data_IF_098291950137
#
_entry.id   IF_098291950137
#
_cell.length_a   1.000
_cell.length_b   1.000
_cell.length_c   1.000
_cell.angle_alpha   90.00
_cell.angle_beta   90.00
_cell.angle_gamma   90.00
#
_symmetry.space_group_name_H-M   'P 1'
#
loop_
_entity.id
_entity.type
_entity.pdbx_description
1 polymer ?
#
# COMPACT_ATOMS: atom_id res chain seq x y z
N UNK A 1 26.13 -36.95 44.68
CA UNK A 1 25.08 -35.53 44.73
C UNK A 1 25.41 -34.84 43.46
N UNK A 2 24.39 -34.78 42.55
CA UNK A 2 23.93 -34.54 41.90
C UNK A 2 23.39 -32.68 41.53
N UNK A 3 24.83 -31.68 41.69
CA UNK A 3 24.06 -30.38 41.13
C UNK A 3 23.20 -30.04 40.10
N UNK A 4 22.17 -30.15 40.12
CA UNK A 4 20.77 -30.12 39.07
C UNK A 4 21.70 -28.45 39.00
N UNK A 5 22.24 -28.04 38.31
CA UNK A 5 21.74 -26.33 37.86
C UNK A 5 20.21 -26.23 37.04
N UNK A 6 20.16 -25.48 38.14
CA UNK A 6 18.97 -24.50 37.67
C UNK A 6 19.12 -23.98 36.03
N UNK A 7 18.52 -23.93 35.28
CA UNK A 7 18.38 -23.03 34.34
C UNK A 7 17.52 -22.15 34.15
N UNK A 8 18.07 -21.40 35.58
CA UNK A 8 17.24 -19.97 35.66
C UNK A 8 17.05 -19.67 33.91
N UNK A 9 15.59 -19.06 34.08
CA UNK A 9 15.17 -18.69 32.53
C UNK A 9 15.51 -17.17 32.16
N UNK A 10 16.08 -16.11 32.89
CA UNK A 10 16.80 -15.26 32.71
C UNK A 10 18.22 -15.42 31.92
N UNK A 11 18.73 -17.20 31.84
CA UNK A 11 20.11 -17.30 30.78
C UNK A 11 19.91 -17.46 29.32
N UNK A 12 18.59 -17.61 29.19
CA UNK A 12 18.07 -17.87 27.79
C UNK A 12 18.01 -16.08 27.18
N UNK A 13 16.97 -15.47 27.41
CA UNK A 13 16.94 -14.16 27.42
C UNK A 13 18.77 -13.44 26.72
N UNK A 14 18.72 -13.51 28.22
CA UNK A 14 20.53 -12.87 27.60
C UNK A 14 21.54 -13.29 26.46
N UNK A 15 21.21 -15.19 26.74
CA UNK A 15 21.94 -15.30 25.15
C UNK A 15 21.33 -15.49 24.27
N UNK A 16 19.95 -15.33 24.06
CA UNK A 16 19.26 -15.08 22.61
C UNK A 16 19.87 -13.60 22.09
N UNK A 17 19.69 -12.57 23.26
CA UNK A 17 20.14 -11.32 22.40
C UNK A 17 21.74 -11.40 22.29
N UNK A 18 22.43 -12.17 23.51
CA UNK A 18 23.69 -12.09 22.95
C UNK A 18 24.14 -12.89 21.26
N UNK A 19 23.37 -14.06 21.05
CA UNK A 19 23.35 -14.48 19.27
C UNK A 19 22.81 -13.25 18.38
N UNK A 20 21.74 -13.02 18.46
CA UNK A 20 21.30 -11.95 17.58
C UNK A 20 22.35 -10.90 17.62
N UNK A 21 23.20 -10.52 18.36
CA UNK A 21 24.04 -9.27 18.81
C UNK A 21 25.30 -9.79 17.15
N UNK A 22 25.36 -10.96 17.06
CA UNK A 22 26.71 -11.52 16.19
C UNK A 22 26.26 -12.32 14.70
N UNK A 23 24.80 -12.19 14.80
CA UNK A 23 24.09 -12.50 13.24
C UNK A 23 24.00 -11.04 12.48
N UNK A 24 24.09 -11.54 10.91
CA UNK A 24 23.79 -10.57 10.04
C UNK A 24 22.93 -9.25 10.09
N UNK A 25 23.02 -8.90 9.76
CA UNK A 25 21.89 -7.40 9.48
C UNK A 25 20.51 -7.60 9.18
N UNK A 26 21.01 -8.68 7.89
CA UNK A 26 19.52 -9.35 7.12
C UNK A 26 18.58 -10.04 8.31
N UNK A 27 19.47 -10.65 8.79
CA UNK A 27 18.77 -12.31 9.50
C UNK A 27 18.31 -11.65 10.62
N UNK A 28 18.91 -10.51 11.28
CA UNK A 28 18.35 -9.71 12.83
C UNK A 28 16.98 -9.16 12.31
N UNK A 29 16.79 -8.20 10.86
CA UNK A 29 16.08 -7.91 10.68
C UNK A 29 14.68 -8.42 10.36
N UNK A 30 14.82 -9.49 9.18
CA UNK A 30 14.03 -10.90 9.52
C UNK A 30 13.11 -10.93 10.77
N UNK A 31 14.25 -11.52 11.68
CA UNK A 31 13.90 -12.13 12.59
C UNK A 31 12.61 -11.34 13.73
N UNK A 32 13.23 -10.05 13.83
CA UNK A 32 12.04 -9.21 14.52
C UNK A 32 11.22 -8.17 13.64
N UNK A 33 11.43 -8.30 12.33
CA UNK A 33 10.31 -8.33 11.43
C UNK A 33 9.04 -9.42 11.56
N UNK A 34 9.88 -10.24 11.53
CA UNK A 34 8.79 -11.81 11.84
C UNK A 34 8.08 -11.88 13.03
N UNK A 35 8.99 -11.49 14.15
CA UNK A 35 8.29 -11.65 15.16
C UNK A 35 7.16 -10.48 15.37
N UNK A 36 7.45 -8.99 15.04
CA UNK A 36 6.31 -8.28 15.11
C UNK A 36 5.07 -8.70 13.75
N UNK A 37 5.13 -9.18 12.73
CA UNK A 37 4.47 -9.82 12.00
C UNK A 37 3.38 -11.00 12.95
N UNK A 38 4.08 -11.80 13.68
CA UNK A 38 3.46 -12.64 14.56
C UNK A 38 2.42 -12.17 15.40
N UNK A 39 3.16 -11.24 15.97
CA UNK A 39 2.46 -10.37 17.30
C UNK A 39 1.17 -9.60 16.65
N UNK A 40 1.83 -9.47 15.64
CA UNK A 40 0.27 -8.70 14.56
C UNK A 40 -1.11 -9.51 14.39
N UNK A 41 -0.66 -10.87 13.99
CA UNK A 41 -1.50 -12.05 13.36
C UNK A 41 -2.08 -12.31 14.81
N UNK A 42 -1.53 -12.35 15.98
CA UNK A 42 -2.25 -12.89 17.09
C UNK A 42 -3.54 -11.72 17.49
N UNK A 43 -3.54 -10.69 17.00
CA UNK A 43 -5.22 -10.08 17.44
C UNK A 43 -4.54 -9.28 18.96
N UNK A 44 -3.67 -9.87 19.50
CA UNK A 44 -3.48 -8.89 20.84
C UNK A 44 -3.50 -7.18 20.56
N UNK A 45 -2.86 -6.60 19.79
CA UNK A 45 -2.70 -5.05 18.99
C UNK A 45 -4.32 -4.66 18.44
N UNK A 46 -5.14 -4.52 19.51
CA UNK A 46 -6.39 -3.57 19.32
C UNK A 46 -6.36 -2.47 18.88
N UNK A 47 -5.75 -1.58 19.09
CA UNK A 47 -5.78 -0.03 19.46
C UNK A 47 -4.40 0.63 18.75
N UNK A 48 -4.46 1.51 18.43
CA UNK A 48 -3.72 2.24 17.39
C UNK A 48 -2.57 2.85 18.57
N UNK A 49 -3.05 3.16 19.68
CA UNK A 49 -1.67 3.34 20.77
C UNK A 49 -0.85 2.01 20.86
N UNK A 50 -1.51 0.97 21.43
CA UNK A 50 -0.39 -0.09 21.22
C UNK A 50 0.39 -0.39 20.02
N UNK A 51 -0.52 -0.32 18.79
CA UNK A 51 0.56 -0.50 17.23
C UNK A 51 1.86 0.36 17.19
N UNK A 52 1.29 1.86 17.80
CA UNK A 52 2.26 2.81 17.59
C UNK A 52 3.14 2.71 18.68
N UNK A 53 3.25 1.72 19.96
CA UNK A 53 4.12 1.14 20.95
C UNK A 53 5.09 0.01 19.85
N UNK A 54 4.49 -1.11 20.00
CA UNK A 54 4.88 -1.86 19.14
C UNK A 54 6.00 -1.50 17.81
N UNK A 55 5.90 -0.39 17.06
CA UNK A 55 6.81 -0.26 16.29
C UNK A 55 7.70 0.91 16.80
N UNK A 56 7.28 1.55 17.75
CA UNK A 56 8.83 2.28 18.58
C UNK A 56 9.34 1.25 19.23
N UNK A 57 9.27 0.20 19.78
CA UNK A 57 10.27 -1.19 19.95
C UNK A 57 10.46 -1.66 18.96
N UNK A 58 10.40 -2.03 17.96
CA UNK A 58 10.79 -2.16 16.59
C UNK A 58 11.90 -1.36 16.27
N UNK A 59 11.28 -0.13 16.33
CA UNK A 59 12.20 1.13 15.75
C UNK A 59 13.42 1.32 16.72
N UNK A 60 13.24 0.91 17.51
CA UNK A 60 14.65 1.13 18.87
C UNK A 60 15.53 -0.12 18.64
N UNK A 61 14.86 -1.36 18.56
CA UNK A 61 15.73 -2.34 17.97
C UNK A 61 16.58 -2.38 16.46
N UNK A 62 15.81 -1.81 15.70
CA UNK A 62 16.54 -1.42 14.42
C UNK A 62 17.63 -0.35 14.58
N UNK A 63 17.25 0.39 15.35
CA UNK A 63 18.69 1.41 15.78
C UNK A 63 19.89 1.05 16.62
N UNK A 64 19.56 -0.23 17.43
CA UNK A 64 20.50 -0.14 18.11
C UNK A 64 21.53 -1.00 17.39
N UNK A 65 20.64 -2.13 16.34
CA UNK A 65 21.54 -2.69 15.21
C UNK A 65 22.08 -2.30 14.50
N UNK A 66 21.87 -1.04 13.91
CA UNK A 66 22.34 -0.59 12.52
C UNK A 66 22.97 0.50 12.83
N UNK A 67 22.93 1.02 13.96
CA UNK A 67 23.55 2.64 14.88
C UNK A 67 23.34 3.81 13.83
N UNK A 68 22.00 3.62 13.06
CA UNK A 68 21.63 4.78 12.10
C UNK A 68 20.40 4.99 12.43
N UNK A 69 19.81 6.76 13.01
CA UNK A 69 18.43 6.74 12.97
C UNK A 69 17.69 6.93 11.86
N UNK A 70 18.07 7.23 10.72
CA UNK A 70 17.51 7.47 9.55
C UNK A 70 17.17 6.41 8.53
N UNK A 71 18.22 5.21 8.95
CA UNK A 71 17.54 4.04 7.95
C UNK A 71 16.87 3.15 9.05
N UNK A 72 16.78 3.36 10.24
CA UNK A 72 16.27 2.45 11.23
C UNK A 72 14.86 2.94 10.86
N UNK A 73 14.79 4.13 11.10
CA UNK A 73 12.98 5.06 10.94
C UNK A 73 12.52 4.82 9.05
N UNK A 74 13.69 4.91 8.41
CA UNK A 74 13.41 4.66 7.03
C UNK A 74 12.18 3.16 6.91
N UNK A 75 13.56 2.25 7.35
CA UNK A 75 12.64 0.71 7.25
C UNK A 75 11.63 0.59 8.13
N UNK A 76 11.35 1.22 9.22
CA UNK A 76 10.12 0.86 10.15
C UNK A 76 9.17 1.85 9.13
N UNK A 77 9.16 2.94 8.81
CA UNK A 77 8.43 3.24 7.89
C UNK A 77 8.33 2.58 6.61
N UNK A 78 8.61 2.00 5.78
CA UNK A 78 8.54 0.78 4.94
C UNK A 78 7.64 -0.42 5.12
N UNK A 79 8.03 -0.62 6.65
CA UNK A 79 7.11 -1.83 7.13
C UNK A 79 6.02 -1.58 7.50
N UNK A 80 5.89 -0.31 8.31
CA UNK A 80 4.46 -0.07 8.60
C UNK A 80 3.58 0.56 7.39
N UNK A 81 3.70 1.01 6.65
CA UNK A 81 2.76 1.23 5.53
C UNK A 81 1.96 0.73 4.92
N UNK A 82 2.03 -0.80 5.25
CA UNK A 82 1.19 -2.02 4.82
C UNK A 82 0.14 -2.32 5.93
N UNK A 83 -0.11 -1.45 7.15
CA UNK A 83 -0.89 -1.63 7.84
C UNK A 83 -2.15 -0.21 8.00
N UNK A 84 -3.04 -0.58 7.68
CA UNK A 84 -4.40 0.64 7.41
C UNK A 84 -4.85 0.79 8.68
N UNK A 85 -4.77 -0.55 9.73
CA UNK A 85 -5.42 -0.34 10.84
C UNK A 85 -4.39 -1.14 12.07
N UNK A 86 -4.87 -0.87 13.42
CA UNK A 86 -5.70 0.11 13.68
C UNK A 86 -4.99 1.32 13.98
N UNK A 87 -5.91 2.33 13.60
CA UNK A 87 -5.43 3.78 13.27
C UNK A 87 -6.99 4.92 13.82
N UNK A 88 -5.95 6.13 14.18
CA UNK A 88 -7.00 7.31 14.26
C UNK A 88 -7.44 7.85 13.23
N UNK A 89 -9.03 7.61 13.52
CA UNK A 89 -9.68 8.27 12.23
C UNK A 89 -10.76 9.54 12.81
N UNK A 90 -10.30 10.26 11.98
CA UNK A 90 -11.43 11.64 12.27
C UNK A 90 -12.69 11.60 11.46
N UNK A 91 -13.90 12.06 11.34
CA UNK A 91 -14.73 11.63 10.36
C UNK A 91 -15.44 13.25 10.11
N UNK A 92 -15.92 13.85 8.97
CA UNK A 92 -16.78 14.70 9.12
C UNK A 92 -18.14 14.48 8.21
N UNK A 93 -19.03 15.32 8.52
CA UNK A 93 -20.38 15.23 8.33
C UNK A 93 -20.26 16.02 7.01
N UNK A 94 -20.75 15.85 5.71
CA UNK A 94 -20.64 15.91 4.32
C UNK A 94 -22.36 16.24 3.94
N UNK A 95 -23.03 15.49 4.07
CA UNK A 95 -24.58 15.20 3.26
C UNK A 95 -25.15 14.81 4.51
N UNK A 96 -26.09 15.81 5.36
CA UNK A 96 -26.82 15.33 6.76
C UNK A 96 -27.80 13.85 6.38
N UNK A 97 -28.38 13.29 7.30
CA UNK A 97 -29.07 11.87 6.76
C UNK A 97 -30.47 12.66 6.83
N UNK A 98 -30.68 13.65 6.86
CA UNK A 98 -32.53 14.46 7.02
C UNK A 98 -32.26 14.93 4.81
N UNK A 99 -31.13 15.10 4.39
CA UNK A 99 -31.22 15.52 3.37
C UNK A 99 -31.32 14.63 1.94
N UNK A 100 -31.04 12.94 2.79
CA UNK A 100 -30.74 12.21 2.06
C UNK A 100 -32.13 11.16 1.45
N UNK A 101 -32.39 11.48 -0.09
CA UNK A 101 -33.62 10.97 -0.52
C UNK A 101 -33.82 8.75 -0.40
N UNK A 102 -32.55 8.54 0.10
CA UNK A 102 -32.60 6.93 -0.12
C UNK A 102 -32.92 6.78 1.59
N UNK A 103 -33.86 5.87 1.78
CA UNK A 103 -34.07 5.28 3.63
C UNK A 103 -32.50 4.51 4.09
N UNK A 104 -32.01 4.07 3.38
CA UNK A 104 -30.54 3.43 3.52
C UNK A 104 -29.56 3.91 3.98
N UNK A 105 -29.34 5.30 3.57
CA UNK A 105 -28.64 6.28 3.80
C UNK A 105 -29.12 7.35 5.13
N UNK A 106 -30.44 7.59 5.65
CA UNK A 106 -30.81 8.42 6.73
C UNK A 106 -29.71 8.69 7.81
N UNK A 107 -28.37 8.27 7.66
CA UNK A 107 -27.75 8.79 8.99
C UNK A 107 -26.69 9.59 8.82
N UNK A 108 -26.77 9.95 7.17
CA UNK A 108 -25.80 10.78 6.55
C UNK A 108 -24.67 10.34 5.72
N UNK A 109 -23.91 11.44 4.92
CA UNK A 109 -22.73 10.78 4.45
C UNK A 109 -21.55 11.64 5.51
N UNK A 110 -20.59 10.97 5.56
CA UNK A 110 -19.39 11.15 6.46
C UNK A 110 -18.17 10.75 5.61
N UNK A 111 -17.51 11.88 5.36
CA UNK A 111 -15.61 11.33 5.18
C UNK A 111 -15.10 11.12 6.31
N UNK A 112 -13.88 10.60 5.98
CA UNK A 112 -12.70 10.01 6.88
C UNK A 112 -11.80 10.46 6.43
N UNK A 113 -10.55 10.76 7.27
CA UNK A 113 -8.86 11.21 7.29
C UNK A 113 -8.71 10.11 8.67
N UNK A 114 -7.33 9.22 8.21
CA UNK A 114 -7.13 8.81 9.65
C UNK A 114 -5.40 9.10 9.60
N UNK A 115 -4.82 9.17 10.74
CA UNK A 115 -3.32 8.94 11.00
C UNK A 115 -3.16 7.58 11.32
N UNK A 116 -1.76 6.79 10.53
CA UNK A 116 -1.20 5.48 10.50
C UNK A 116 0.14 5.58 10.99
N UNK A 117 0.07 4.62 12.08
CA UNK A 117 1.54 3.99 11.93
C UNK A 117 2.77 4.85 10.70
N UNK A 118 2.77 5.09 10.19
CA UNK A 118 3.48 5.38 8.87
C UNK A 118 3.84 6.39 8.59
N UNK A 119 2.98 7.43 8.85
CA UNK A 119 2.75 8.84 9.20
C UNK A 119 3.87 9.47 9.76
N UNK A 120 3.89 8.28 11.30
CA UNK A 120 4.57 9.57 12.75
C UNK A 120 6.00 8.79 11.68
N UNK A 121 6.35 7.47 11.32
CA UNK A 121 7.81 7.26 10.63
C UNK A 121 8.41 8.16 10.13
N UNK A 122 7.49 8.67 8.87
CA UNK A 122 8.06 9.29 7.85
C UNK A 122 8.64 10.73 8.78
N UNK A 123 7.44 11.15 9.69
CA UNK A 123 8.19 12.63 10.11
C UNK A 123 9.69 12.25 10.91
N UNK A 124 9.74 11.15 11.56
CA UNK A 124 11.04 10.85 11.84
C UNK A 124 12.13 10.72 11.07
N UNK A 125 11.87 10.16 9.85
CA UNK A 125 12.96 9.37 8.64
C UNK A 125 13.65 10.96 8.68
N UNK A 126 12.05 12.22 8.51
CA UNK A 126 12.51 13.21 7.31
C UNK A 126 13.43 13.92 8.45
N UNK A 127 12.68 14.10 9.76
CA UNK A 127 13.43 14.63 10.82
C UNK A 127 15.34 14.71 10.78
N UNK A 128 15.28 12.99 10.64
CA UNK A 128 17.15 12.79 10.76
C UNK A 128 17.24 13.05 9.69
N UNK A 129 16.58 12.84 8.89
CA UNK A 129 17.73 13.03 7.13
C UNK A 129 18.32 14.38 7.29
N UNK A 130 16.69 15.33 7.24
CA UNK A 130 17.35 16.82 7.10
C UNK A 130 18.69 17.05 8.18
N UNK A 131 18.75 16.45 9.54
CA UNK A 131 19.88 16.76 10.13
C UNK A 131 21.03 16.19 10.03
N UNK A 132 21.06 14.84 9.01
CA UNK A 132 22.11 14.62 8.73
C UNK A 132 22.59 15.40 7.38
N UNK A 133 21.42 15.52 6.24
CA UNK A 133 22.17 16.32 5.03
C UNK A 133 22.71 17.70 5.87
N UNK A 134 22.34 18.42 6.62
CA UNK A 134 22.53 20.13 7.18
C UNK A 134 24.18 20.03 7.40
N UNK A 135 23.67 18.17 8.70
CA UNK A 135 25.52 18.25 9.01
C UNK A 135 26.17 17.81 8.18
N UNK A 136 26.22 17.22 7.34
CA UNK A 136 27.40 16.58 5.42
C UNK A 136 27.44 17.87 4.68
N UNK A 137 26.36 18.75 5.18
CA UNK A 137 26.89 19.93 3.93
C UNK A 137 26.20 19.11 2.47
N UNK A 138 25.40 18.10 2.45
CA UNK A 138 25.06 17.52 1.35
C UNK A 138 24.30 17.88 0.40
N UNK A 139 23.34 18.45 0.92
CA UNK A 139 22.44 19.20 0.01
C UNK A 139 22.62 19.29 -1.45
N UNK A 140 23.84 20.38 -1.34
CA UNK A 140 23.91 20.63 -2.99
C UNK A 140 24.66 18.63 -3.80
N UNK A 141 25.52 18.20 -3.50
CA UNK A 141 25.38 16.76 -3.91
C UNK A 141 23.95 15.99 -3.91
N UNK A 142 23.06 16.48 -2.98
CA UNK A 142 21.80 15.47 -3.29
C UNK A 142 20.78 16.06 -4.75
N UNK A 143 20.93 17.46 -5.08
CA UNK A 143 20.34 18.21 -5.86
C UNK A 143 21.25 17.95 -7.31
N UNK A 144 22.61 17.56 -7.08
CA UNK A 144 23.42 17.31 -8.82
C UNK A 144 22.81 15.95 -9.44
N UNK A 145 21.70 14.55 -7.93
CA UNK A 145 21.03 14.14 -9.17
C UNK A 145 19.88 14.62 -9.84
N UNK A 146 19.79 14.62 -11.34
CA UNK A 146 18.66 15.27 -11.72
C UNK A 146 17.24 14.78 -11.40
N UNK A 147 17.31 13.34 -11.08
CA UNK A 147 15.77 12.69 -11.13
C UNK A 147 15.80 13.11 -9.43
N UNK A 148 16.06 13.56 -8.91
CA UNK A 148 15.93 13.97 -7.06
C UNK A 148 15.61 15.69 -7.49
N UNK A 149 15.98 16.29 -8.15
CA UNK A 149 15.39 18.00 -8.65
C UNK A 149 14.00 17.35 -9.26
N UNK A 150 13.90 16.67 -10.33
CA UNK A 150 12.44 15.76 -11.15
C UNK A 150 11.90 15.97 -9.55
N UNK A 151 11.48 14.79 -9.60
CA UNK A 151 10.96 15.06 -7.89
C UNK A 151 10.39 15.99 -7.06
N UNK A 152 11.41 16.50 -6.66
CA UNK A 152 11.49 17.81 -5.73
C UNK A 152 10.52 19.05 -6.71
N UNK A 153 10.34 19.41 -8.11
CA UNK A 153 9.93 20.26 -8.81
C UNK A 153 8.18 19.24 -9.04
N UNK A 154 8.44 18.02 -9.03
CA UNK A 154 6.64 17.20 -9.70
C UNK A 154 6.44 17.87 -7.92
N UNK A 155 6.62 17.12 -6.83
CA UNK A 155 6.02 17.55 -5.27
C UNK A 155 5.83 18.59 -4.86
N UNK A 156 6.92 20.21 -5.68
CA UNK A 156 6.62 21.19 -5.33
C UNK A 156 5.76 21.80 -5.76
N UNK A 157 5.44 21.56 -7.15
CA UNK A 157 3.81 21.51 -8.21
C UNK A 157 3.27 21.20 -7.74
N UNK A 158 2.84 20.19 -7.36
CA UNK A 158 1.82 19.00 -6.75
C UNK A 158 1.44 19.73 -5.82
N UNK A 159 2.28 20.06 -4.53
CA UNK A 159 1.70 20.88 -3.39
C UNK A 159 1.18 22.03 -3.38
N UNK A 160 1.78 23.29 -4.10
CA UNK A 160 1.17 24.55 -4.40
C UNK A 160 -0.17 24.25 -5.20
N UNK A 161 -0.28 23.87 -6.36
CA UNK A 161 -1.36 23.50 -6.83
C UNK A 161 -2.32 22.93 -6.01
N UNK A 162 -2.09 21.92 -5.39
CA UNK A 162 -3.37 21.44 -4.24
C UNK A 162 -3.59 22.42 -3.50
N UNK A 163 -2.56 22.70 -2.56
CA UNK A 163 -3.29 23.91 -1.79
C UNK A 163 -3.90 25.04 -2.20
N UNK A 164 -3.67 26.01 -3.46
CA UNK A 164 -4.26 27.05 -3.46
C UNK A 164 -5.81 26.23 -3.91
N UNK A 165 -5.18 24.99 -4.62
CA UNK A 165 -7.36 24.67 -4.75
C UNK A 165 -8.06 24.00 -3.68
N UNK A 166 -6.90 23.11 -2.62
CA UNK A 166 -7.70 23.27 -1.05
C UNK A 166 -8.36 24.22 -0.54
N UNK A 167 -7.67 24.89 -0.25
CA UNK A 167 -7.80 26.44 0.05
C UNK A 167 -8.68 27.04 -0.47
N UNK A 168 -8.56 27.57 -1.51
CA UNK A 168 -9.86 28.62 -2.59
C UNK A 168 -10.90 28.00 -3.03
N UNK A 169 -10.71 26.63 -3.69
CA UNK A 169 -12.07 25.81 -4.15
C UNK A 169 -12.31 25.21 -3.17
N UNK A 170 -12.62 24.11 -2.36
CA UNK A 170 -12.92 23.30 -1.74
C UNK A 170 -14.04 23.74 -0.87
N UNK A 171 -14.81 22.98 -0.59
CA UNK A 171 -16.02 23.51 0.77
C UNK A 171 -15.32 22.53 1.91
N UNK A 172 -14.54 21.83 1.98
CA UNK A 172 -14.35 21.30 2.77
C UNK A 172 -12.70 21.41 3.18
N UNK A 173 -12.00 22.90 3.09
CA UNK A 173 -10.57 23.22 3.73
C UNK A 173 -9.94 22.12 4.20
N UNK A 174 -10.33 21.71 5.39
CA UNK A 174 -9.78 20.74 6.40
C UNK A 174 -9.21 19.77 5.77
N UNK A 175 -10.08 19.20 5.53
CA UNK A 175 -10.72 17.76 4.99
C UNK A 175 -9.72 18.05 4.18
N UNK A 176 -9.87 18.79 2.59
CA UNK A 176 -8.66 18.62 1.59
C UNK A 176 -7.63 18.95 1.57
N UNK A 177 -6.95 20.18 2.49
CA UNK A 177 -5.70 19.87 2.95
C UNK A 177 -4.77 19.06 3.78
N UNK A 178 -5.86 17.90 4.46
CA UNK A 178 -5.09 16.92 5.52
C UNK A 178 -4.81 16.08 4.34
N UNK A 179 -6.19 15.75 3.15
CA UNK A 179 -5.54 14.48 2.15
C UNK A 179 -4.65 15.35 1.20
N UNK A 180 -4.78 16.45 0.53
CA UNK A 180 -3.29 17.17 0.45
C UNK A 180 -1.87 16.46 0.91
N UNK A 181 -1.56 16.73 2.60
CA UNK A 181 -0.78 16.54 3.42
C UNK A 181 -0.66 14.69 3.17
N UNK A 182 -1.64 13.90 3.25
CA UNK A 182 -1.37 12.47 2.88
C UNK A 182 -0.69 12.47 1.43
N UNK A 183 -1.48 12.58 0.78
CA UNK A 183 -1.00 12.44 -0.83
C UNK A 183 0.63 12.77 -0.99
N UNK A 184 1.05 13.86 -0.45
CA UNK A 184 2.15 14.39 -0.18
C UNK A 184 3.21 13.02 0.31
N UNK A 185 2.72 11.91 0.89
CA UNK A 185 3.50 10.91 1.44
C UNK A 185 3.79 10.49 0.27
N UNK A 186 4.00 10.12 -0.84
CA UNK A 186 3.98 9.16 -1.93
C UNK A 186 5.22 10.13 -2.35
N UNK A 187 5.12 11.15 -2.40
CA UNK A 187 6.88 11.90 -2.95
C UNK A 187 7.91 12.13 -2.29
N UNK A 188 6.92 12.05 -0.72
CA UNK A 188 8.47 12.13 0.63
C UNK A 188 8.39 10.45 0.61
N UNK A 189 7.86 9.57 0.33
CA UNK A 189 8.46 8.18 -0.01
C UNK A 189 9.43 7.85 -0.64
N UNK A 190 9.34 8.16 -2.42
CA UNK A 190 9.94 8.21 -3.21
C UNK A 190 11.52 9.07 -3.33
N UNK A 191 11.26 10.50 -2.43
CA UNK A 191 12.77 10.95 -1.69
C UNK A 191 13.41 10.67 -1.01
N UNK A 192 12.73 9.78 0.33
CA UNK A 192 13.29 8.94 1.02
C UNK A 192 14.01 8.08 0.59
N UNK A 193 13.54 6.90 0.07
CA UNK A 193 13.80 5.84 -0.88
C UNK A 193 15.18 6.72 -1.46
N UNK A 194 14.91 7.42 -2.78
CA UNK A 194 16.41 7.99 -3.23
C UNK A 194 17.47 8.12 -2.64
N UNK A 195 17.14 9.25 -1.49
CA UNK A 195 17.83 9.78 -0.46
C UNK A 195 19.03 8.34 0.15
N UNK A 196 18.61 7.22 0.82
CA UNK A 196 18.84 6.29 0.74
C UNK A 196 19.66 5.45 0.19
N UNK A 197 18.84 5.45 -1.23
CA UNK A 197 19.26 4.37 -2.42
C UNK A 197 21.14 5.19 -2.74
N UNK A 198 21.06 6.30 -2.72
CA UNK A 198 22.42 7.05 -2.89
C UNK A 198 23.61 7.21 -1.87
N UNK A 199 22.86 8.22 -0.65
CA UNK A 199 23.79 8.23 0.46
C UNK A 199 23.91 6.41 0.67
N UNK A 200 23.42 5.75 0.87
CA UNK A 200 23.74 4.57 1.95
C UNK A 200 23.43 3.20 1.22
N UNK A 201 24.14 3.26 -0.11
CA UNK A 201 23.99 2.43 -1.05
C UNK A 201 24.44 0.98 -0.48
N UNK A 202 25.23 0.80 0.18
CA UNK A 202 25.82 -0.04 1.05
C UNK A 202 25.29 -1.27 1.42
N UNK A 203 24.44 -0.74 2.47
CA UNK A 203 23.00 -0.92 3.34
C UNK A 203 21.76 -1.18 2.58
N UNK A 204 22.27 -0.48 1.35
CA UNK A 204 20.29 -0.84 1.13
C UNK A 204 19.78 -2.16 0.64
N UNK A 205 21.00 -3.24 0.96
CA UNK A 205 20.09 -4.78 0.76
C UNK A 205 19.60 -5.02 2.08
N UNK A 206 19.57 -4.63 2.91
CA UNK A 206 18.23 -4.19 3.95
C UNK A 206 17.08 -3.90 4.02
N UNK A 207 16.75 -3.28 3.11
CA UNK A 207 15.67 -2.40 2.41
C UNK A 207 15.06 -4.11 1.86
N UNK A 208 15.49 -4.28 0.69
CA UNK A 208 15.18 -5.71 -0.13
C UNK A 208 14.65 -6.65 0.93
N UNK A 209 15.38 -7.07 2.35
CA UNK A 209 14.12 -7.65 3.84
C UNK A 209 12.99 -7.61 4.06
N UNK A 210 13.32 -5.97 3.80
CA UNK A 210 11.83 -5.67 4.69
C UNK A 210 10.52 -5.89 3.97
N UNK A 211 11.09 -5.74 2.24
CA UNK A 211 9.97 -5.66 1.12
C UNK A 211 9.55 -7.44 1.39
N UNK A 212 10.65 -7.84 1.46
CA UNK A 212 10.37 -9.41 1.59
C UNK A 212 9.59 -9.95 2.63
N UNK A 213 9.62 -9.36 3.54
CA UNK A 213 9.14 -9.42 5.07
C UNK A 213 7.71 -9.52 5.12
N UNK A 214 7.72 -8.04 3.87
CA UNK A 214 5.99 -7.57 4.01
C UNK A 214 5.60 -8.09 2.82
N UNK A 215 5.87 -8.68 1.70
CA UNK A 215 5.80 -9.58 0.88
C UNK A 215 4.57 -10.93 1.55
N UNK A 216 5.64 -11.31 2.57
CA UNK A 216 5.39 -12.63 2.82
C UNK A 216 4.09 -12.60 3.86
N UNK A 217 4.02 -11.24 4.91
CA UNK A 217 3.46 -11.48 5.71
C UNK A 217 1.72 -10.87 4.97
N UNK A 218 2.13 -10.41 3.87
CA UNK A 218 0.73 -10.18 3.15
C UNK A 218 0.15 -11.31 2.54
N UNK A 219 0.66 -11.79 2.02
CA UNK A 219 0.56 -13.59 1.45
C UNK A 219 -0.02 -14.13 2.27
N UNK A 220 0.61 -14.51 3.60
CA UNK A 220 0.14 -15.30 5.15
C UNK A 220 -1.47 -15.00 5.49
N UNK A 221 -1.42 -13.51 5.32
CA UNK A 221 -2.46 -12.54 5.72
C UNK A 221 -3.87 -13.03 4.49
N UNK A 222 -3.21 -12.73 2.84
CA UNK A 222 -4.72 -13.03 2.03
C UNK A 222 -4.58 -14.36 1.81
N UNK A 223 -4.03 -15.26 1.94
CA UNK A 223 -4.25 -16.65 1.80
C UNK A 223 -4.98 -17.40 2.97
N UNK A 224 -4.79 -16.65 4.35
CA UNK A 224 -6.03 -16.98 5.77
C UNK A 224 -7.39 -16.43 4.81
N UNK A 225 -7.07 -15.35 4.19
CA UNK A 225 -8.34 -14.52 3.87
C UNK A 225 -9.52 -15.05 2.58
N UNK A 226 -8.59 -15.73 2.17
CA UNK A 226 -9.08 -16.31 0.87
C UNK A 226 -9.53 -18.17 1.42
N UNK A 227 -8.65 -18.33 2.05
CA UNK A 227 -9.18 -19.88 2.64
C UNK A 227 -10.62 -19.38 3.16
N UNK A 228 -10.50 -18.65 4.26
CA UNK A 228 -12.24 -18.59 5.06
C UNK A 228 -13.28 -17.87 4.19
N UNK A 229 -12.62 -17.09 3.23
CA UNK A 229 -13.35 -16.36 2.29
C UNK A 229 -14.45 -15.09 2.73
N UNK A 230 -13.31 -14.59 3.78
CA UNK A 230 -13.80 -13.44 4.53
C UNK A 230 -12.75 -12.67 5.52
N UNK A 231 -13.03 -11.89 5.99
CA UNK A 231 -11.93 -11.09 6.92
C UNK A 231 -11.51 -11.98 7.77
N UNK A 232 -10.47 -11.98 8.28
CA UNK A 232 -10.03 -13.38 9.77
C UNK A 232 -10.32 -12.66 10.90
N UNK A 233 -10.50 -11.34 10.83
CA UNK A 233 -11.08 -10.40 12.27
C UNK A 233 -9.85 -10.28 13.05
N UNK A 234 -9.00 -9.95 12.50
CA UNK A 234 -7.62 -9.47 13.21
C UNK A 234 -7.71 -7.82 13.17
N UNK A 235 -7.14 -7.19 14.22
CA UNK A 235 -7.42 -6.05 14.75
C UNK A 235 -6.59 -4.92 13.25
N UNK A 236 -6.05 -5.68 12.45
CA UNK A 236 -4.61 -5.11 11.11
C UNK A 236 -5.51 -5.36 10.00
N UNK A 237 -6.98 -5.87 9.80
CA UNK A 237 -7.65 -5.97 9.15
C UNK A 237 -8.50 -4.89 9.12
N UNK A 238 -9.04 -4.01 7.77
CA UNK A 238 -10.08 -3.83 7.97
C UNK A 238 -11.95 -4.04 7.85
N UNK A 239 -12.71 -4.73 9.06
CA UNK A 239 -13.60 -4.86 8.70
C UNK A 239 -14.48 -4.36 8.24
N UNK A 240 -14.86 -4.22 7.19
CA UNK A 240 -15.91 -3.55 6.34
C UNK A 240 -17.36 -4.23 6.62
N UNK A 241 -18.32 -3.43 7.39
CA UNK A 241 -19.23 -3.88 7.18
C UNK A 241 -20.08 -4.06 5.77
N UNK A 242 -21.21 -4.75 5.65
CA UNK A 242 -22.02 -4.51 4.59
C UNK A 242 -22.61 -3.21 4.07
N UNK A 243 -21.35 -2.19 3.51
CA UNK A 243 -21.72 -1.20 3.42
C UNK A 243 -20.80 0.08 2.95
N UNK A 244 -20.74 -0.75 2.05
CA UNK A 244 -19.46 0.25 0.37
C UNK A 244 -20.93 0.11 -0.48
N UNK A 245 -20.81 1.03 -1.07
CA UNK A 245 -22.23 1.86 -2.01
C UNK A 245 -22.06 1.27 -3.56
N UNK A 246 -21.89 0.09 -3.23
CA UNK A 246 -21.57 -0.99 -4.24
C UNK A 246 -22.14 -2.39 -4.31
N UNK A 247 -23.04 -2.29 -3.09
CA UNK A 247 -23.88 -4.14 -3.83
C UNK A 247 -24.29 -4.37 -4.83
N UNK A 248 -23.41 -3.90 -6.08
CA UNK A 248 -23.62 -4.47 -7.58
C UNK A 248 -23.91 -5.84 -7.53
N UNK A 249 -24.74 -6.21 -8.52
CA UNK A 249 -24.85 -7.61 -9.61
C UNK A 249 -23.39 -8.35 -9.30
N UNK A 250 -22.50 -7.50 -9.78
CA UNK A 250 -21.18 -8.68 -8.95
C UNK A 250 -20.56 -8.95 -7.88
N UNK A 251 -21.17 -8.48 -6.81
CA UNK A 251 -20.38 -8.78 -5.61
C UNK A 251 -21.28 -9.91 -5.09
N UNK A 252 -22.58 -10.50 -5.47
CA UNK A 252 -23.80 -11.06 -4.75
C UNK A 252 -23.22 -13.18 -5.44
N UNK A 253 -22.29 -13.10 -6.54
CA UNK A 253 -21.91 -14.32 -7.09
C UNK A 253 -20.49 -14.40 -7.42
N UNK A 254 -19.81 -13.25 -6.52
CA UNK A 254 -18.19 -13.19 -6.58
C UNK A 254 -17.24 -13.90 -5.51
N UNK A 255 -16.37 -15.05 -5.42
CA UNK A 255 -15.19 -15.13 -4.46
C UNK A 255 -14.93 -13.97 -4.23
N UNK A 256 -14.62 -13.79 -2.60
CA UNK A 256 -13.71 -12.91 -1.77
C UNK A 256 -12.49 -12.54 -2.63
N UNK A 257 -12.36 -10.99 -2.51
CA UNK A 257 -11.04 -10.41 -2.58
C UNK A 257 -10.70 -9.86 -1.64
N UNK A 258 -9.70 -10.55 -1.26
CA UNK A 258 -8.28 -10.73 -0.48
C UNK A 258 -8.05 -8.75 -0.39
N UNK A 259 -8.02 -8.48 0.92
CA UNK A 259 -7.61 -6.91 0.98
C UNK A 259 -5.87 -6.71 1.90
N UNK A 260 -5.70 -8.41 2.54
CA UNK A 260 -5.00 -8.07 3.67
C UNK A 260 -5.32 -7.04 4.81
N UNK A 261 -4.24 -6.20 4.97
CA UNK A 261 -4.19 -5.47 6.32
C UNK A 261 -4.80 -4.05 5.45
N UNK A 262 -4.86 -3.73 3.97
CA UNK A 262 -5.53 -3.16 3.67
C UNK A 262 -6.86 -2.88 3.40
N UNK A 263 -6.65 -1.33 3.29
CA UNK A 263 -8.44 -1.07 2.96
C UNK A 263 -9.44 -1.35 2.19
N UNK A 264 -8.28 -1.71 1.15
CA UNK A 264 -9.40 -2.48 -0.34
C UNK A 264 -8.15 -3.25 -0.96
N UNK A 265 -8.79 -4.43 -1.82
CA UNK A 265 -8.13 -5.26 -2.64
C UNK A 265 -7.27 -4.46 -3.73
N UNK A 266 -7.37 -3.76 -4.18
CA UNK A 266 -6.55 -3.00 -5.59
C UNK A 266 -5.40 -2.40 -4.87
N UNK A 267 -5.53 -1.94 -3.72
CA UNK A 267 -4.49 -1.23 -2.87
C UNK A 267 -3.26 -2.37 -2.63
N UNK A 268 -3.55 -3.10 -1.99
CA UNK A 268 -3.06 -4.66 -2.02
C UNK A 268 -1.79 -4.78 -3.28
N UNK A 269 -3.12 -4.99 -4.14
CA UNK A 269 -2.37 -5.25 -5.39
C UNK A 269 -1.38 -4.85 -5.98
N UNK A 270 -1.54 -3.71 -5.77
CA UNK A 270 -0.72 -2.15 -6.58
C UNK A 270 0.70 -2.12 -5.30
N UNK A 271 0.50 -2.52 -4.41
CA UNK A 271 1.55 -2.47 -3.31
C UNK A 271 2.63 -3.76 -4.08
N UNK A 272 2.08 -4.68 -3.93
CA UNK A 272 2.70 -5.87 -4.34
C UNK A 272 3.21 -6.03 -5.42
N UNK A 273 2.49 -5.34 -6.38
CA UNK A 273 3.27 -4.83 -7.65
C UNK A 273 4.68 -4.57 -7.48
N UNK A 274 4.60 -3.22 -7.15
CA UNK A 274 5.56 -2.12 -6.40
C UNK A 274 6.48 -3.20 -5.85
N UNK A 275 6.94 -4.08 -4.62
CA UNK A 275 7.23 -5.40 -4.34
C UNK A 275 8.08 -6.23 -5.26
N UNK A 276 7.09 -6.46 -6.30
CA UNK A 276 7.52 -7.16 -7.44
C UNK A 276 8.86 -6.33 -8.37
N UNK A 277 8.20 -5.26 -8.60
CA UNK A 277 9.37 -4.46 -9.55
C UNK A 277 10.69 -4.28 -8.25
N UNK A 278 10.27 -4.07 -7.58
CA UNK A 278 11.85 -3.59 -6.42
C UNK A 278 12.77 -4.76 -6.46
N UNK A 279 11.86 -6.45 -5.77
CA UNK A 279 12.57 -7.69 -5.93
C UNK A 279 13.24 -8.28 -6.69
N UNK A 280 12.49 -7.69 -7.97
CA UNK A 280 12.58 -8.74 -8.88
C UNK A 280 14.23 -8.86 -9.35
N UNK A 281 14.95 -7.20 -10.44
CA UNK A 281 16.18 -7.45 -10.75
C UNK A 281 17.25 -7.31 -9.09
N UNK A 282 16.61 -7.60 -7.77
CA UNK A 282 17.98 -7.96 -7.29
C UNK A 282 17.59 -9.69 -6.96
N UNK A 283 16.92 -10.54 -7.02
CA UNK A 283 16.72 -11.76 -7.01
C UNK A 283 17.59 -12.03 -8.57
N UNK A 284 17.49 -12.06 -9.39
CA UNK A 284 18.08 -12.01 -10.57
C UNK A 284 19.33 -11.96 -10.65
N UNK A 285 20.17 -11.01 -9.99
CA UNK A 285 21.50 -10.81 -9.04
C UNK A 285 21.60 -11.66 -8.26
N UNK A 286 21.57 -11.99 -7.18
CA UNK A 286 21.96 -12.67 -6.32
C UNK A 286 21.63 -14.16 -6.49
N UNK A 287 20.53 -14.63 -7.90
CA UNK A 287 20.70 -15.91 -8.30
C UNK A 287 20.52 -16.80 -6.76
N UNK A 288 19.67 -16.37 -5.66
CA UNK A 288 19.31 -17.59 -4.56
C UNK A 288 17.77 -17.62 -4.96
N UNK A 289 17.47 -19.19 -4.74
CA UNK A 289 16.59 -19.81 -5.21
C UNK A 289 15.44 -19.94 -4.24
N UNK A 290 15.34 -19.41 -3.04
CA UNK A 290 14.52 -19.24 -1.67
C UNK A 290 13.82 -17.74 -1.96
N UNK A 291 14.44 -16.66 -2.35
CA UNK A 291 13.86 -15.51 -3.33
C UNK A 291 12.69 -15.52 -4.17
N UNK A 292 13.03 -16.36 -5.08
CA UNK A 292 11.97 -16.74 -5.82
C UNK A 292 10.46 -17.34 -5.58
N UNK A 293 10.69 -17.69 -4.18
CA UNK A 293 9.92 -18.12 -4.03
C UNK A 293 8.25 -17.23 -3.48
N UNK A 294 9.27 -15.77 -3.12
CA UNK A 294 8.88 -14.81 -2.31
C UNK A 294 8.34 -13.86 -3.58
N UNK A 295 9.34 -14.05 -4.83
CA UNK A 295 8.06 -13.16 -6.09
C UNK A 295 7.19 -14.60 -6.55
N UNK A 296 6.86 -15.24 -6.39
CA UNK A 296 5.90 -16.23 -6.72
C UNK A 296 4.60 -16.11 -5.64
N UNK A 297 4.79 -15.85 -4.06
CA UNK A 297 3.89 -15.26 -3.27
C UNK A 297 3.44 -14.21 -3.45
N UNK A 298 4.24 -13.26 -4.05
CA UNK A 298 3.66 -11.54 -4.43
C UNK A 298 2.44 -12.00 -5.72
N UNK A 299 2.77 -12.78 -6.73
CA UNK A 299 2.56 -13.26 -8.01
C UNK A 299 1.10 -13.57 -7.25
N UNK A 300 0.75 -14.77 -6.91
CA UNK A 300 -0.31 -15.27 -6.52
C UNK A 300 -1.38 -14.11 -5.27
N UNK A 301 -0.82 -13.53 -4.59
CA UNK A 301 -1.34 -12.51 -4.04
C UNK A 301 -2.15 -11.62 -4.78
N UNK A 302 -1.21 -10.84 -5.47
CA UNK A 302 -1.92 -10.00 -7.11
C UNK A 302 -3.19 -11.38 -7.34
N UNK A 303 -2.88 -12.08 -7.89
CA UNK A 303 -4.06 -12.79 -8.58
C UNK A 303 -5.25 -12.94 -7.50
N UNK A 304 -5.31 -13.49 -6.16
CA UNK A 304 -6.00 -13.46 -5.26
C UNK A 304 -6.95 -11.98 -4.97
N UNK A 305 -6.16 -11.58 -5.41
CA UNK A 305 -7.12 -9.88 -5.53
C UNK A 305 -8.38 -9.40 -6.03
N UNK A 306 -7.91 -10.19 -7.36
CA UNK A 306 -9.50 -10.12 -7.92
C UNK A 306 -8.95 -8.66 -9.33
N UNK A 307 -7.98 -7.97 -8.99
CA UNK A 307 -7.66 -6.62 -9.71
C UNK A 307 -7.55 -6.86 -11.13
N UNK A 308 -8.39 -6.60 -12.00
CA UNK A 308 -8.09 -6.69 -13.44
C UNK A 308 -7.15 -5.87 -13.98
N UNK A 309 -7.20 -4.43 -13.56
CA UNK A 309 -6.31 -3.64 -14.31
C UNK A 309 -4.62 -3.40 -13.44
N UNK A 310 -4.54 -4.55 -12.42
CA UNK A 310 -2.99 -4.55 -11.73
C UNK A 310 -2.36 -5.95 -12.71
N UNK A 311 -3.68 -6.97 -12.99
CA UNK A 311 -3.34 -8.37 -13.65
C UNK A 311 -2.56 -7.70 -15.25
N UNK A 312 -3.01 -6.82 -16.14
CA UNK A 312 -2.85 -6.08 -17.33
C UNK A 312 -1.39 -5.62 -16.92
N UNK A 313 -1.22 -4.29 -15.88
CA UNK A 313 0.26 -3.71 -15.16
C UNK A 313 1.10 -4.85 -14.97
N UNK A 314 1.01 -5.81 -14.18
CA UNK A 314 1.64 -6.93 -14.30
C UNK A 314 2.30 -7.59 -15.18
N UNK A 315 1.51 -7.98 -16.16
CA UNK A 315 1.99 -8.41 -17.51
C UNK A 315 2.47 -7.97 -18.15
N UNK A 316 2.17 -6.23 -18.05
CA UNK A 316 2.86 -5.37 -18.74
C UNK A 316 4.58 -5.19 -17.99
N UNK A 317 4.32 -5.54 -17.21
CA UNK A 317 5.85 -5.59 -16.11
C UNK A 317 6.73 -6.41 -16.25
N UNK A 318 5.92 -7.84 -16.74
CA UNK A 318 6.56 -8.74 -16.87
C UNK A 318 7.47 -9.07 -18.32
N UNK A 319 6.95 -7.92 -19.42
CA UNK A 319 7.15 -7.97 -20.86
C UNK A 319 8.29 -7.02 -20.87
N UNK A 320 8.61 -5.76 -19.64
CA UNK A 320 9.27 -4.99 -20.03
C UNK A 320 10.63 -5.26 -19.21
N UNK A 321 10.11 -6.04 -18.24
CA UNK A 321 11.09 -6.76 -17.57
C UNK A 321 11.85 -7.96 -17.89
N UNK A 322 11.74 -8.80 -19.06
CA UNK A 322 11.82 -9.81 -20.55
C UNK A 322 12.80 -9.29 -21.02
N UNK A 323 12.79 -7.75 -21.32
CA UNK A 323 13.28 -7.34 -22.45
C UNK A 323 14.16 -6.23 -21.48
N UNK A 324 13.99 -5.97 -20.73
CA UNK A 324 15.79 -5.05 -19.86
C UNK A 324 16.44 -5.69 -19.28
N UNK A 325 15.82 -7.16 -18.80
CA UNK A 325 16.59 -8.21 -17.59
C UNK A 325 16.83 -9.23 -18.59
N UNK A 326 17.23 -8.92 -19.71
CA UNK A 326 17.04 -10.07 -21.19
C UNK A 326 18.51 -10.75 -20.40
N UNK A 327 19.68 -10.29 -19.88
CA UNK A 327 20.89 -10.85 -19.82
C UNK A 327 20.75 -11.67 -18.14
N UNK A 328 20.73 -11.61 -17.36
CA UNK A 328 20.31 -11.44 -16.24
C UNK A 328 18.92 -12.90 -15.82
N UNK A 329 18.06 -12.60 -17.02
CA UNK A 329 17.21 -13.77 -17.25
C UNK A 329 17.99 -14.85 -17.74
N UNK A 330 18.41 -15.21 -18.85
CA UNK A 330 19.35 -15.79 -19.83
C UNK A 330 20.41 -16.53 -19.11
N UNK A 331 21.13 -15.37 -18.15
CA UNK A 331 21.94 -16.49 -17.19
C UNK A 331 21.40 -17.43 -15.52
N UNK A 332 20.48 -16.32 -15.69
CA UNK A 332 19.20 -17.25 -14.50
C UNK A 332 18.82 -18.57 -14.84
N UNK A 333 18.47 -18.49 -16.03
CA UNK A 333 17.54 -19.46 -16.43
C UNK A 333 18.65 -20.96 -16.53
N UNK A 334 19.63 -20.92 -17.00
CA UNK A 334 21.37 -21.54 -17.21
C UNK A 334 21.19 -22.34 -16.22
N UNK A 335 21.24 -22.12 -14.78
CA UNK A 335 21.56 -22.50 -13.50
C UNK A 335 20.46 -23.29 -13.07
N UNK A 336 19.24 -23.21 -13.60
CA UNK A 336 18.02 -23.59 -12.67
C UNK A 336 17.10 -24.67 -12.96
N UNK A 337 16.85 -25.34 -12.14
CA UNK A 337 16.21 -26.87 -11.86
C UNK A 337 14.40 -26.75 -12.37
N UNK A 338 14.33 -26.67 -13.88
CA UNK A 338 13.14 -26.86 -14.96
C UNK A 338 12.14 -27.32 -14.08
N UNK A 339 12.01 -28.65 -13.39
CA UNK A 339 10.89 -29.44 -13.01
C UNK A 339 10.44 -28.81 -11.97
N UNK A 340 10.63 -27.67 -10.72
CA UNK A 340 10.00 -26.88 -9.93
C UNK A 340 9.82 -25.66 -10.36
N UNK A 341 9.79 -25.29 -11.51
CA UNK A 341 8.93 -24.19 -12.35
C UNK A 341 8.14 -24.57 -13.06
N UNK A 342 8.20 -25.98 -13.32
CA UNK A 342 6.70 -26.46 -13.65
C UNK A 342 5.50 -26.59 -12.46
N UNK A 343 5.95 -27.21 -11.34
CA UNK A 343 5.34 -26.96 -10.70
C UNK A 343 4.82 -26.03 -9.97
N UNK A 344 5.55 -24.68 -9.79
CA UNK A 344 4.60 -23.68 -8.91
C UNK A 344 4.32 -22.81 -10.36
N UNK A 345 4.20 -23.17 -12.04
CA UNK A 345 3.18 -22.93 -13.29
C UNK A 345 1.82 -23.99 -12.87
N UNK A 346 2.14 -24.80 -12.51
CA UNK A 346 0.77 -25.79 -12.51
C UNK A 346 0.26 -25.49 -11.18
N UNK A 347 0.53 -24.77 -10.31
CA UNK A 347 0.04 -24.39 -9.02
C UNK A 347 0.02 -23.11 -9.25
N UNK A 348 0.30 -22.33 -9.68
CA UNK A 348 -0.14 -20.86 -10.21
C UNK A 348 -1.52 -21.10 -11.27
N UNK A 349 -1.58 -21.47 -12.19
CA UNK A 349 -2.38 -22.35 -13.31
C UNK A 349 -4.28 -22.55 -12.63
N UNK A 350 -3.47 -23.76 -12.09
CA UNK A 350 -4.26 -24.11 -11.02
C UNK A 350 -5.58 -23.14 -10.41
N UNK A 351 -4.94 -21.98 -9.78
CA UNK A 351 -5.09 -21.00 -8.74
C UNK A 351 -5.58 -20.11 -9.84
N UNK A 352 -4.86 -19.61 -10.77
CA UNK A 352 -5.87 -19.03 -11.50
C UNK A 352 -6.98 -19.38 -12.03
N UNK A 353 -6.87 -20.46 -12.48
CA UNK A 353 -8.27 -21.32 -12.83
C UNK A 353 -9.68 -21.16 -12.10
N UNK A 354 -9.73 -21.30 -10.42
CA UNK A 354 -10.47 -20.80 -9.81
C UNK A 354 -10.91 -19.31 -10.04
N UNK A 355 -10.12 -18.20 -10.15
CA UNK A 355 -10.30 -17.32 -9.37
C UNK A 355 -10.40 -16.11 -10.86
N UNK A 356 -10.02 -16.66 -11.56
CA UNK A 356 -10.28 -16.03 -12.82
C UNK A 356 -11.22 -16.28 -14.15
N UNK A 357 -11.69 -17.42 -14.15
CA UNK A 357 -12.58 -17.96 -14.57
C UNK A 357 -13.93 -17.40 -14.56
N UNK A 358 -14.26 -17.52 -12.72
CA UNK A 358 -15.36 -17.03 -12.55
C UNK A 358 -15.58 -15.08 -12.93
N UNK A 359 -14.33 -14.86 -12.90
CA UNK A 359 -14.16 -13.22 -12.92
C UNK A 359 -14.49 -12.67 -14.50
N UNK A 360 -13.78 -13.48 -15.72
CA UNK A 360 -14.17 -13.21 -16.81
C UNK A 360 -15.64 -13.27 -16.91
N UNK A 361 -15.93 -14.27 -16.64
CA UNK A 361 -17.77 -14.86 -16.99
C UNK A 361 -18.58 -13.67 -16.15
N UNK A 362 -18.26 -13.21 -15.03
CA UNK A 362 -18.73 -11.38 -14.58
C UNK A 362 -18.07 -10.59 -15.09
N UNK A 363 -17.18 -10.60 -16.52
CA UNK A 363 -17.09 -9.36 -17.30
C UNK A 363 -18.00 -9.55 -18.26
N UNK A 364 -18.76 -10.43 -18.50
CA UNK A 364 -19.91 -10.20 -19.57
C UNK A 364 -20.96 -9.53 -19.12
N UNK A 365 -21.01 -8.99 -17.95
CA UNK A 365 -22.49 -8.54 -17.00
C UNK A 365 -22.03 -7.06 -16.93
N UNK A 366 -20.67 -6.75 -16.99
CA UNK A 366 -20.28 -5.09 -16.93
C UNK A 366 -21.15 -4.15 -17.80
N UNK A 367 -22.13 -4.51 -19.09
CA UNK A 367 -22.60 -3.66 -19.69
C UNK A 367 -23.79 -3.72 -19.59
N UNK A 368 -24.87 -4.45 -18.29
CA UNK A 368 -26.11 -4.67 -17.41
C UNK A 368 -25.95 -2.98 -16.90
N UNK A 369 -27.59 -2.25 -16.88
CA UNK A 369 -27.95 -1.20 -16.13
C UNK A 369 -27.16 -1.67 -14.46
N UNK A 370 -26.53 -0.80 -13.75
CA UNK A 370 -26.02 -0.98 -12.44
C UNK A 370 -24.93 -2.08 -12.33
N UNK A 371 -24.31 -2.52 -13.23
CA UNK A 371 -23.15 -3.17 -13.61
C UNK A 371 -22.12 -1.62 -13.95
N UNK A 372 -21.00 -2.13 -13.46
CA UNK A 372 -19.52 -1.69 -13.28
C UNK A 372 -19.36 -0.41 -14.49
N UNK A 373 -19.59 -1.06 -15.55
CA UNK A 373 -19.45 0.60 -16.95
C UNK A 373 -20.50 1.39 -17.25
N UNK A 374 -22.13 1.01 -16.86
CA UNK A 374 -22.56 2.17 -16.76
C UNK A 374 -22.85 3.21 -15.29
N UNK A 375 -22.16 2.37 -14.07
CA UNK A 375 -21.93 3.41 -12.81
C UNK A 375 -21.01 4.21 -13.52
N UNK A 376 -19.78 4.10 -13.93
CA UNK A 376 -18.95 4.60 -14.52
C UNK A 376 -18.39 5.65 -15.61
N UNK A 377 -19.88 5.57 -16.12
CA UNK A 377 -20.11 6.47 -17.38
C UNK A 377 -20.82 7.43 -17.09
N UNK A 378 -21.48 7.06 -16.20
CA UNK A 378 -22.73 7.89 -15.29
C UNK A 378 -21.99 8.71 -14.31
N UNK A 379 -20.91 8.26 -13.59
CA UNK A 379 -19.92 9.25 -13.07
C UNK A 379 -19.35 10.24 -13.59
N UNK A 380 -18.40 9.53 -14.97
CA UNK A 380 -17.82 10.54 -15.71
C UNK A 380 -18.67 11.52 -16.66
N UNK A 381 -19.65 11.36 -16.86
CA UNK A 381 -20.74 12.16 -17.47
C UNK A 381 -21.07 13.12 -16.47
N UNK A 382 -21.43 12.75 -15.48
CA UNK A 382 -21.48 13.60 -14.49
C UNK A 382 -20.26 14.40 -14.02
N UNK A 383 -18.97 14.19 -13.81
CA UNK A 383 -17.92 14.92 -13.66
C UNK A 383 -17.17 15.68 -14.63
N UNK A 384 -17.62 15.19 -15.98
CA UNK A 384 -17.32 16.24 -17.54
C UNK A 384 -17.47 17.53 -17.00
N UNK A 385 -18.92 17.61 -16.85
CA UNK A 385 -19.30 19.63 -16.78
C UNK A 385 -18.75 20.17 -15.69
N UNK A 386 -18.14 19.19 -14.66
CA UNK A 386 -17.66 20.14 -13.47
C UNK A 386 -15.94 20.04 -13.77
N UNK A 387 -15.63 19.07 -14.10
CA UNK A 387 -14.36 19.35 -14.93
C UNK A 387 -13.97 20.55 -15.53
N UNK A 388 -15.22 20.64 -17.04
CA UNK A 388 -14.89 21.92 -17.88
C UNK A 388 -15.18 23.39 -17.12
N UNK A 389 -16.20 23.32 -15.90
CA UNK A 389 -16.07 24.46 -15.21
C UNK A 389 -14.97 24.93 -14.42
N UNK A 390 -13.99 23.99 -14.45
CA UNK A 390 -12.38 24.26 -13.51
C UNK A 390 -11.55 23.56 -13.72
N UNK A 391 -10.88 23.51 -15.45
CA UNK A 391 -10.33 22.43 -15.81
C UNK A 391 -8.67 22.46 -15.07
N UNK A 392 -8.20 23.30 -14.51
CA UNK A 392 -6.46 23.97 -14.37
C UNK A 392 -6.17 23.40 -13.00
N UNK A 393 -7.67 23.40 -11.99
CA UNK A 393 -7.68 23.80 -10.60
C UNK A 393 -8.25 22.83 -9.73
N UNK A 394 -9.48 22.52 -10.93
CA UNK A 394 -10.99 21.47 -9.52
C UNK A 394 -11.50 22.39 -8.58
N UNK A 395 -11.58 21.14 -7.51
CA UNK A 395 -12.32 21.57 -6.46
C UNK A 395 -11.74 21.02 -5.16
N UNK A 396 -10.31 21.14 -5.08
CA UNK A 396 -9.39 20.78 -3.75
C UNK A 396 -9.16 19.31 -3.91
N UNK A 397 -8.24 19.07 -3.00
CA UNK A 397 -7.88 18.01 -3.31
C UNK A 397 -8.79 16.82 -2.65
N UNK A 398 -9.38 15.56 -3.26
CA UNK A 398 -9.94 14.09 -2.82
C UNK A 398 -11.69 15.13 -2.68
N UNK A 399 -11.82 16.40 -2.54
CA UNK A 399 -13.28 16.75 -2.56
C UNK A 399 -14.06 17.27 -3.59
N UNK A 400 -14.62 15.91 -3.93
CA UNK A 400 -14.87 15.49 -5.72
C UNK A 400 -16.10 15.69 -6.49
N UNK A 401 -17.01 16.35 -6.00
CA UNK A 401 -18.77 15.72 -6.45
C UNK A 401 -18.87 14.50 -7.01
N UNK A 402 -20.00 13.45 -6.46
CA UNK A 402 -20.68 11.81 -6.65
C UNK A 402 -21.99 12.14 -7.26
N UNK A 403 -22.17 11.00 -7.91
CA UNK A 403 -23.47 11.12 -8.83
C UNK A 403 -24.84 11.16 -8.20
N UNK A 404 -24.88 10.25 -7.49
CA UNK A 404 -26.34 9.82 -6.74
C UNK A 404 -26.77 10.90 -6.09
N UNK A 405 -25.73 12.02 -5.48
CA UNK A 405 -26.06 13.65 -5.28
C UNK A 405 -26.69 14.44 -6.57
N UNK A 406 -26.09 14.17 -7.71
CA UNK A 406 -26.79 14.88 -8.99
C UNK A 406 -28.09 14.86 -9.13
N UNK A 407 -28.42 13.38 -9.36
CA UNK A 407 -30.47 12.74 -8.96
C UNK A 407 -30.61 13.72 -8.48
N UNK A 408 -30.47 13.71 -7.01
CA UNK A 408 -30.87 14.43 -5.63
C UNK A 408 -31.36 15.64 -6.24
N UNK A 409 -30.47 16.15 -6.81
CA UNK A 409 -29.94 17.62 -6.69
C UNK A 409 -30.91 18.24 -8.00
N UNK A 410 -31.33 16.98 -8.91
CA UNK A 410 -32.24 17.84 -9.38
C UNK A 410 -34.00 18.48 -9.05
N UNK A 411 -34.20 17.78 -8.14
CA UNK A 411 -35.62 18.69 -6.65
C UNK A 411 -35.47 20.05 -6.68
N UNK A 412 -34.34 20.83 -6.59
CA UNK A 412 -34.30 22.12 -6.42
C UNK A 412 -33.74 22.20 -4.96
N UNK A 413 -32.87 21.43 -4.05
CA UNK A 413 -32.78 21.85 -2.82
C UNK A 413 -31.33 21.58 -2.58
N UNK A 414 -30.50 22.57 -2.45
CA UNK A 414 -29.11 21.95 -1.73
C UNK A 414 -28.07 21.62 -2.67
N UNK A 415 -26.98 22.82 -3.13
CA UNK A 415 -25.69 22.68 -3.78
C UNK A 415 -24.96 22.47 -2.45
N UNK A 416 -24.29 20.84 -2.42
CA UNK A 416 -23.53 20.37 -1.70
C UNK A 416 -22.43 19.36 -2.66
N UNK A 417 -21.63 19.64 -3.53
CA UNK A 417 -20.64 18.49 -4.06
C UNK A 417 -19.80 17.95 -3.08
N UNK A 418 -19.84 16.84 -3.03
CA UNK A 418 -18.57 15.79 -2.24
C UNK A 418 -18.35 14.69 -3.56
N UNK A 419 -17.72 13.72 -4.04
CA UNK A 419 -16.84 12.56 -4.44
C UNK A 419 -16.09 12.09 -3.53
N UNK A 420 -15.20 10.63 -4.14
CA UNK A 420 -14.12 10.01 -3.68
C UNK A 420 -13.32 9.85 -4.71
N UNK A 421 -12.02 10.28 -4.94
CA UNK A 421 -10.96 9.86 -5.25
C UNK A 421 -10.37 10.68 -6.80
N UNK A 422 -9.16 10.58 -6.67
CA UNK A 422 -8.66 11.42 -7.97
C UNK A 422 -8.30 9.96 -9.51
N UNK A 423 -9.10 10.84 -9.93
CA UNK A 423 -8.69 10.32 -11.94
C UNK A 423 -7.34 10.90 -11.91
N UNK A 424 -6.19 10.30 -11.92
CA UNK A 424 -5.29 9.96 -12.69
C UNK A 424 -5.77 9.46 -14.20
N UNK A 425 -5.88 11.31 -15.34
CA UNK A 425 -5.83 11.25 -16.26
C UNK A 425 -5.11 9.77 -16.90
N UNK A 426 -5.52 8.48 -17.56
CA UNK A 426 -5.22 7.99 -18.68
C UNK A 426 -5.55 8.56 -19.90
N UNK A 427 -4.03 9.44 -20.34
CA UNK A 427 -4.73 9.75 -21.76
C UNK A 427 -4.90 8.87 -22.61
N UNK A 428 -5.63 8.08 -23.03
CA UNK A 428 -5.53 6.75 -24.11
C UNK A 428 -5.54 7.75 -25.29
N UNK A 429 -4.71 8.25 -26.10
CA UNK A 429 -4.51 8.91 -26.83
C UNK A 429 -5.48 7.80 -28.14
N UNK A 430 -6.33 8.37 -28.95
CA UNK A 430 -6.87 8.53 -29.83
C UNK A 430 -6.29 8.11 -31.08
N UNK A 431 -5.98 7.23 -31.70
CA UNK A 431 -6.24 6.48 -33.42
C UNK A 431 -6.81 5.67 -33.46
#
# INVERSE_FOLDING_TARGET
MSSQKDFSNHGIFFSVISYLSHVSDSVYIALILGFASCVLLTGIITNFRLLVLLFMILWFFLWVKLKDLVLSSFLTTLFSLQFYAPNKYYIQEIIRGGDMLLPLYGGGYYLGYGANVANIFIVFTLAFLIKEVIQKQAFRSLLSYGIVSVVLVCATGFFITGFITSVSKSLFVALSVTWLIQYMQMFLLALLTLSIFLFKRKQFNVVYVVVLCSALFQFVLAGLQFLRQSPIGNPVEQIRGPGSFATGLDEINAIYRVAGSFAFHNQLALIMLIFFIILLPYILKKRYQPHLASLFFIFVTIILTQSRSVWIATGITVLLALRMLRKEIRNFSKRFYWPKIIIYFFVGLTSLSYVIIPRILLSFNAIYEGAGIPIRMRLLSEAFPLFLLRPWFGYGVGTNPSGDIAAAVRSGSYWRPIFPFPIFIYIQGSC
#
